data_IF_208268902562
#
_entry.id   IF_208268902562
#
_cell.length_a   1.000
_cell.length_b   1.000
_cell.length_c   1.000
_cell.angle_alpha   90.00
_cell.angle_beta   90.00
_cell.angle_gamma   90.00
#
_symmetry.space_group_name_H-M   'P 1'
#
loop_
_entity.id
_entity.type
_entity.pdbx_description
1 polymer ?
#
# COMPACT_ATOMS: atom_id res chain seq x y z
N UNK A 1 65.37 -83.06 -38.56
CA UNK A 1 65.75 -83.12 -38.16
C UNK A 1 66.50 -82.49 -36.88
N UNK A 2 66.01 -82.78 -35.38
CA UNK A 2 66.29 -81.61 -34.54
C UNK A 2 65.41 -80.34 -34.29
N UNK A 3 64.72 -80.30 -33.84
CA UNK A 3 63.60 -79.16 -32.72
C UNK A 3 65.09 -78.41 -31.73
N UNK A 4 64.79 -77.39 -31.15
CA UNK A 4 65.22 -76.49 -30.54
C UNK A 4 64.08 -75.53 -29.73
N UNK A 5 63.63 -76.08 -28.52
CA UNK A 5 62.49 -74.85 -27.96
C UNK A 5 63.16 -73.65 -27.29
N UNK A 6 62.44 -72.58 -27.55
CA UNK A 6 63.19 -71.08 -27.21
C UNK A 6 61.66 -70.99 -26.56
N UNK A 7 62.08 -70.97 -24.99
CA UNK A 7 61.38 -70.45 -23.40
C UNK A 7 61.56 -68.88 -23.68
N UNK A 8 60.04 -68.02 -23.97
CA UNK A 8 60.32 -66.83 -23.53
C UNK A 8 59.29 -66.90 -21.91
N UNK A 9 60.76 -65.91 -21.77
CA UNK A 9 60.23 -65.31 -20.07
C UNK A 9 59.32 -64.16 -19.93
N UNK A 10 58.27 -64.11 -19.91
CA UNK A 10 57.14 -63.38 -19.73
C UNK A 10 57.34 -62.31 -18.54
N UNK A 11 57.70 -61.20 -18.51
CA UNK A 11 58.14 -60.29 -17.12
C UNK A 11 57.39 -59.44 -17.06
N UNK A 12 55.91 -59.90 -16.30
CA UNK A 12 54.73 -58.82 -15.65
C UNK A 12 54.86 -57.21 -15.13
N UNK A 13 54.92 -56.58 -15.44
CA UNK A 13 55.39 -55.11 -15.05
C UNK A 13 53.80 -54.78 -15.00
N UNK A 14 53.64 -54.76 -12.91
CA UNK A 14 52.65 -54.21 -12.40
C UNK A 14 52.27 -53.30 -12.53
N UNK A 15 51.91 -52.27 -13.32
CA UNK A 15 51.23 -50.61 -13.27
C UNK A 15 50.15 -50.73 -11.73
N UNK A 16 51.04 -49.83 -10.67
CA UNK A 16 50.30 -49.11 -9.91
C UNK A 16 49.42 -47.78 -9.69
N UNK A 17 48.41 -47.85 -10.15
CA UNK A 17 47.69 -46.47 -10.61
C UNK A 17 47.36 -46.06 -9.73
N UNK A 18 48.76 -45.15 -8.72
CA UNK A 18 48.05 -44.17 -7.78
C UNK A 18 47.05 -43.25 -8.03
N UNK A 19 45.51 -43.82 -8.22
CA UNK A 19 45.00 -42.61 -7.59
C UNK A 19 44.96 -41.71 -6.64
N UNK A 20 45.56 -40.37 -7.16
CA UNK A 20 45.27 -38.92 -6.41
C UNK A 20 44.44 -38.25 -6.41
N UNK A 21 42.96 -38.90 -5.35
CA UNK A 21 41.98 -38.11 -5.34
C UNK A 21 42.30 -36.54 -4.42
N UNK A 22 42.10 -35.21 -5.53
CA UNK A 22 41.62 -33.91 -5.69
C UNK A 22 40.95 -33.71 -4.27
N UNK A 23 41.14 -33.02 -2.96
CA UNK A 23 40.29 -32.94 -2.00
C UNK A 23 39.45 -32.29 -2.92
N UNK A 24 37.88 -32.62 -2.80
CA UNK A 24 36.84 -31.68 -3.24
C UNK A 24 36.42 -30.67 -2.39
N UNK A 25 36.33 -29.68 -3.11
CA UNK A 25 36.43 -28.45 -2.78
C UNK A 25 34.80 -28.33 -2.27
N UNK A 26 34.50 -28.50 -0.83
CA UNK A 26 33.24 -28.26 -0.30
C UNK A 26 32.92 -26.80 -0.56
N UNK A 27 32.12 -26.77 -1.76
CA UNK A 27 31.08 -25.28 -1.93
C UNK A 27 30.24 -24.87 -0.87
N UNK A 28 30.79 -24.01 0.16
CA UNK A 28 30.01 -23.35 1.10
C UNK A 28 28.80 -23.04 0.26
N UNK A 29 27.74 -23.35 0.39
CA UNK A 29 25.97 -23.54 0.07
C UNK A 29 25.79 -22.22 1.37
N UNK A 30 26.46 -20.72 0.75
CA UNK A 30 25.85 -19.71 1.63
C UNK A 30 24.37 -19.75 1.70
N UNK A 31 23.74 -20.27 2.87
CA UNK A 31 22.27 -20.30 3.11
C UNK A 31 21.86 -18.60 3.35
N UNK A 32 21.49 -18.22 2.30
CA UNK A 32 20.87 -16.52 3.03
C UNK A 32 20.04 -16.72 3.80
N UNK A 33 20.64 -15.56 5.02
CA UNK A 33 20.01 -15.94 6.02
C UNK A 33 18.46 -15.13 6.28
N UNK A 34 17.46 -16.66 6.35
CA UNK A 34 15.90 -16.03 6.21
C UNK A 34 15.69 -14.50 6.60
N UNK A 35 15.05 -13.52 5.58
CA UNK A 35 14.57 -12.20 6.61
C UNK A 35 13.32 -12.42 7.11
N UNK A 36 13.55 -11.94 8.58
CA UNK A 36 12.66 -11.98 9.35
C UNK A 36 11.62 -11.37 9.09
N UNK A 37 10.73 -11.17 8.61
CA UNK A 37 9.45 -10.01 8.52
C UNK A 37 8.67 -9.69 9.94
N UNK A 38 8.62 -8.49 10.31
CA UNK A 38 7.76 -8.58 11.29
C UNK A 38 6.17 -8.95 10.88
N UNK A 39 5.26 -9.40 12.27
CA UNK A 39 4.25 -9.70 12.24
C UNK A 39 3.27 -8.33 12.29
N UNK A 40 2.40 -7.82 11.08
CA UNK A 40 1.40 -6.49 11.53
C UNK A 40 0.58 -7.12 12.44
N UNK A 41 0.15 -5.93 13.19
CA UNK A 41 -0.83 -6.06 14.74
C UNK A 41 -1.91 -4.96 14.21
N UNK A 42 -2.83 -6.27 13.99
CA UNK A 42 -4.02 -5.46 13.46
C UNK A 42 -4.71 -4.56 14.36
N UNK A 43 -4.80 -5.18 15.66
CA UNK A 43 -5.53 -4.37 16.93
C UNK A 43 -4.44 -2.48 16.77
N UNK A 44 -3.78 -2.58 16.72
CA UNK A 44 -2.96 -1.68 16.43
C UNK A 44 -3.63 -0.92 14.96
N UNK A 45 -3.65 -1.41 14.10
CA UNK A 45 -4.18 -0.41 13.36
C UNK A 45 -5.84 0.03 13.50
N UNK A 46 -6.63 -1.08 13.93
CA UNK A 46 -8.18 -0.64 14.29
C UNK A 46 -8.38 0.39 15.93
N UNK A 47 -7.27 0.41 16.30
CA UNK A 47 -6.92 1.92 17.15
C UNK A 47 -6.57 2.82 16.81
N UNK A 48 -5.72 2.59 16.07
CA UNK A 48 -5.28 4.25 15.03
C UNK A 48 -6.64 4.47 14.12
N UNK A 49 -7.58 3.42 13.51
CA UNK A 49 -8.51 4.15 13.08
C UNK A 49 -9.62 5.02 14.05
N UNK A 50 -9.90 3.65 15.02
CA UNK A 50 -10.72 4.40 15.97
C UNK A 50 -10.15 5.86 16.38
N UNK A 51 -9.09 6.20 16.81
CA UNK A 51 -8.48 7.68 17.25
C UNK A 51 -9.11 8.65 15.47
N UNK A 52 -9.01 8.27 14.80
CA UNK A 52 -9.40 9.25 13.87
C UNK A 52 -10.71 9.60 14.08
N UNK A 53 -11.60 8.39 13.93
CA UNK A 53 -13.12 8.00 13.46
C UNK A 53 -13.72 8.96 15.16
N UNK A 54 -13.05 9.18 16.56
CA UNK A 54 -13.45 10.14 17.79
C UNK A 54 -12.53 11.60 17.68
N UNK A 55 -12.15 11.98 16.76
CA UNK A 55 -12.33 13.28 16.27
C UNK A 55 -13.40 13.93 15.32
N UNK A 56 -14.32 12.83 15.06
CA UNK A 56 -15.69 13.13 14.41
C UNK A 56 -15.04 13.36 12.82
N UNK A 57 -16.31 13.52 11.74
CA UNK A 57 -16.08 13.62 10.35
C UNK A 57 -14.80 14.73 10.24
N UNK A 58 -13.88 14.30 9.26
CA UNK A 58 -12.74 14.85 8.49
C UNK A 58 -12.73 15.95 7.47
N UNK A 59 -13.78 16.66 7.71
CA UNK A 59 -14.12 17.13 6.44
C UNK A 59 -13.42 18.35 6.77
N UNK A 60 -12.66 18.75 5.03
CA UNK A 60 -11.69 20.23 5.02
C UNK A 60 -12.67 20.96 5.87
N UNK A 61 -11.36 21.94 6.61
CA UNK A 61 -11.84 22.71 7.71
C UNK A 61 -12.53 22.92 8.83
N UNK A 62 -13.20 21.72 8.61
CA UNK A 62 -13.54 21.27 10.22
C UNK A 62 -12.38 20.90 11.46
N UNK A 63 -13.34 21.05 12.49
CA UNK A 63 -12.66 20.84 13.79
C UNK A 63 -11.97 19.47 13.34
N UNK A 64 -12.56 18.70 13.42
CA UNK A 64 -12.25 17.03 13.50
C UNK A 64 -11.09 17.22 12.50
N UNK A 65 -11.27 17.62 11.45
CA UNK A 65 -9.94 17.72 10.13
C UNK A 65 -8.74 17.95 10.93
N UNK A 66 -9.00 19.55 12.01
CA UNK A 66 -7.80 20.38 12.21
C UNK A 66 -6.87 19.31 13.35
N UNK A 67 -8.17 18.52 14.04
CA UNK A 67 -7.39 17.70 15.48
C UNK A 67 -6.80 16.36 14.85
N UNK A 68 -7.44 15.88 13.37
CA UNK A 68 -6.76 14.65 13.37
C UNK A 68 -5.36 15.14 12.13
N UNK A 69 -5.54 16.36 11.49
CA UNK A 69 -4.52 16.37 10.51
C UNK A 69 -3.09 16.81 12.25
N UNK A 70 -3.20 17.58 12.93
CA UNK A 70 -2.72 17.25 14.15
C UNK A 70 -1.78 16.18 14.63
N UNK A 71 -2.96 15.66 14.88
CA UNK A 71 -2.90 14.07 15.67
C UNK A 71 -1.67 13.03 14.63
N UNK A 72 -2.26 13.21 13.02
CA UNK A 72 -1.65 12.64 12.29
C UNK A 72 0.11 12.56 12.12
N UNK A 73 0.33 14.15 12.48
CA UNK A 73 1.76 14.65 11.72
C UNK A 73 2.32 14.34 13.44
N UNK A 74 2.10 14.26 14.79
CA UNK A 74 2.65 13.95 16.13
C UNK A 74 2.51 12.75 15.92
N UNK A 75 1.87 11.25 15.35
CA UNK A 75 1.93 10.14 15.08
C UNK A 75 3.25 10.06 14.65
N UNK A 76 3.16 10.31 13.49
CA UNK A 76 4.06 9.63 12.22
C UNK A 76 5.61 10.67 13.32
N UNK A 77 5.91 11.38 13.70
CA UNK A 77 6.79 11.86 14.06
C UNK A 77 7.64 10.77 15.54
N UNK A 78 6.83 10.50 15.94
CA UNK A 78 7.19 9.19 16.87
C UNK A 78 7.68 8.16 16.37
N UNK A 79 7.57 7.96 14.60
CA UNK A 79 8.27 6.66 14.24
C UNK A 79 9.36 7.01 13.29
N UNK A 80 9.00 8.71 12.76
CA UNK A 80 10.20 9.27 11.93
C UNK A 80 10.55 10.75 12.41
N UNK A 81 11.42 11.13 12.37
CA UNK A 81 11.96 13.05 12.26
C UNK A 81 11.61 13.43 11.12
N UNK A 82 11.72 12.44 10.12
CA UNK A 82 11.08 12.83 8.31
C UNK A 82 9.82 13.24 8.13
N UNK A 83 8.94 14.16 8.74
CA UNK A 83 7.75 14.56 8.38
C UNK A 83 7.20 15.68 7.89
N UNK A 84 6.96 15.81 6.67
CA UNK A 84 6.55 17.56 6.21
C UNK A 84 4.85 17.67 5.98
N UNK A 85 4.88 18.52 6.00
CA UNK A 85 3.19 18.97 5.59
C UNK A 85 3.23 19.95 4.74
N UNK A 86 2.63 19.20 3.83
CA UNK A 86 2.13 20.10 2.55
C UNK A 86 1.15 20.80 2.23
N UNK A 87 1.25 21.88 2.28
CA UNK A 87 -0.10 22.43 2.46
C UNK A 87 -0.42 23.68 1.14
N UNK A 88 -1.64 23.53 0.46
CA UNK A 88 -1.92 23.96 -0.49
C UNK A 88 -3.40 24.91 -0.34
N UNK A 89 -3.44 26.06 -1.19
CA UNK A 89 -4.88 26.17 -1.10
C UNK A 89 -5.64 25.53 -2.70
N UNK A 90 -6.70 25.49 -2.10
CA UNK A 90 -7.98 24.76 -3.14
C UNK A 90 -9.04 25.06 -3.50
N UNK A 91 -10.17 24.82 -4.55
CA UNK A 91 -11.01 25.55 -4.24
C UNK A 91 -11.90 24.09 -4.64
N UNK A 92 -12.94 23.37 -4.14
CA UNK A 92 -14.03 22.24 -4.53
C UNK A 92 -14.96 23.09 -5.27
N UNK A 93 -15.71 21.80 -5.15
CA UNK A 93 -16.74 22.10 -6.49
C UNK A 93 -17.88 23.25 -6.34
N UNK A 94 -18.14 23.08 -4.88
CA UNK A 94 -19.52 24.67 -4.25
C UNK A 94 -18.55 25.90 -3.83
N UNK A 95 -17.17 26.23 -4.83
CA UNK A 95 -16.80 27.29 -4.78
C UNK A 95 -16.26 28.04 -3.52
N UNK A 96 -16.07 26.98 -2.58
CA UNK A 96 -15.32 27.08 -1.25
C UNK A 96 -13.79 27.23 -1.27
N UNK A 97 -13.22 27.85 -0.80
CA UNK A 97 -11.75 27.90 -0.78
C UNK A 97 -11.40 27.42 0.79
N UNK A 98 -10.52 26.43 0.38
CA UNK A 98 -10.05 25.47 1.53
C UNK A 98 -8.48 25.56 1.74
N UNK A 99 -7.69 25.29 2.51
CA UNK A 99 -6.03 24.65 2.61
C UNK A 99 -6.18 23.58 3.06
N UNK A 100 -5.52 22.56 2.44
CA UNK A 100 -5.85 21.00 1.92
C UNK A 100 -3.99 20.79 2.63
N UNK A 101 -4.13 19.19 3.23
CA UNK A 101 -3.10 19.11 3.58
C UNK A 101 -2.29 17.95 3.35
N UNK A 102 -1.64 17.14 2.97
CA UNK A 102 -0.96 16.15 2.54
C UNK A 102 -0.15 16.42 3.84
N UNK A 103 0.01 14.75 4.21
CA UNK A 103 1.12 14.85 5.44
C UNK A 103 2.00 13.58 4.53
N UNK A 104 3.28 13.67 4.74
CA UNK A 104 4.10 13.10 4.42
C UNK A 104 5.18 12.96 5.16
N UNK A 105 5.63 11.08 5.28
CA UNK A 105 6.63 10.79 6.26
C UNK A 105 7.55 9.78 5.90
N UNK A 106 9.04 10.16 5.87
CA UNK A 106 9.78 9.22 4.97
C UNK A 106 10.31 8.62 5.92
N UNK A 107 10.99 7.28 5.52
CA UNK A 107 11.32 6.44 6.39
C UNK A 107 13.05 6.09 5.68
N UNK A 108 14.26 6.17 6.07
CA UNK A 108 15.65 5.99 5.07
C UNK A 108 15.48 6.76 4.33
N UNK A 109 15.26 8.56 4.31
CA UNK A 109 15.04 9.49 3.10
C UNK A 109 16.19 9.27 2.45
N UNK A 110 17.71 9.05 2.84
CA UNK A 110 18.84 8.53 2.41
C UNK A 110 18.89 7.87 0.94
N UNK A 111 18.22 6.23 0.99
CA UNK A 111 18.15 5.33 0.02
C UNK A 111 17.36 5.92 -1.29
N UNK A 112 18.26 5.96 -2.29
CA UNK A 112 17.65 6.45 -3.63
C UNK A 112 16.38 4.75 -3.95
N UNK A 113 16.84 3.74 -3.20
CA UNK A 113 16.05 2.76 -4.21
C UNK A 113 14.36 2.79 -2.88
N UNK A 114 13.84 3.33 -3.30
CA UNK A 114 11.95 3.38 -2.69
C UNK A 114 10.99 3.23 -3.20
N UNK A 115 9.87 3.12 -2.46
CA UNK A 115 8.42 3.00 -2.39
C UNK A 115 7.80 4.30 -1.96
N UNK A 116 7.06 4.17 -2.14
CA UNK A 116 5.72 5.17 -2.38
C UNK A 116 4.22 4.47 -1.72
N UNK A 117 3.48 4.57 -0.45
CA UNK A 117 2.17 4.44 0.34
C UNK A 117 1.46 5.37 0.24
N UNK A 118 0.41 4.99 0.31
CA UNK A 118 -0.18 6.01 -0.08
C UNK A 118 -2.06 5.48 0.83
N UNK A 119 -2.63 6.63 1.24
CA UNK A 119 -3.91 7.05 1.27
C UNK A 119 -4.36 7.89 1.87
N UNK A 120 -5.92 8.51 1.87
CA UNK A 120 -6.33 9.53 1.97
C UNK A 120 -7.30 9.41 3.45
N UNK A 121 -7.31 10.53 3.99
CA UNK A 121 -7.33 10.84 5.69
C UNK A 121 -8.83 12.19 5.87
N UNK A 122 -8.85 12.35 4.40
CA UNK A 122 -9.70 12.83 4.74
C UNK A 122 -11.67 12.19 4.75
N UNK A 123 -12.75 13.07 5.28
CA UNK A 123 -13.85 12.35 4.62
C UNK A 123 -15.12 13.35 4.01
N UNK A 124 -15.75 12.47 3.39
CA UNK A 124 -16.85 13.13 2.68
C UNK A 124 -17.82 13.96 3.42
N UNK A 125 -18.04 14.82 2.79
CA UNK A 125 -18.91 16.14 3.67
C UNK A 125 -20.38 15.97 3.74
N UNK A 126 -20.82 14.78 2.79
CA UNK A 126 -22.49 14.45 2.85
C UNK A 126 -22.27 12.83 2.78
N UNK A 127 -23.42 12.66 3.21
CA UNK A 127 -23.93 11.17 2.87
C UNK A 127 -24.80 10.72 1.86
N UNK A 128 -24.29 11.00 0.80
CA UNK A 128 -24.62 11.00 -0.55
C UNK A 128 -25.47 9.99 -0.67
N UNK A 129 -25.19 8.50 -0.41
CA UNK A 129 -25.64 7.40 -0.60
C UNK A 129 -26.57 6.67 0.94
N UNK A 130 -26.79 7.81 1.89
CA UNK A 130 -27.64 7.39 2.99
C UNK A 130 -29.15 7.14 2.47
N UNK A 131 -30.39 7.38 3.58
CA UNK A 131 -31.28 7.34 3.50
C UNK A 131 -32.17 8.48 4.40
N UNK A 132 -31.19 8.88 5.27
CA UNK A 132 -31.23 10.12 6.01
C UNK A 132 -29.98 11.39 6.29
N UNK A 133 -30.56 12.14 6.50
CA UNK A 133 -29.73 13.06 6.74
C UNK A 133 -28.13 13.04 5.57
N UNK A 134 -28.96 13.54 4.70
CA UNK A 134 -27.91 13.03 3.56
C UNK A 134 -26.59 14.20 3.16
N UNK A 135 -26.83 15.47 4.01
CA UNK A 135 -26.66 16.41 3.51
C UNK A 135 -25.39 16.70 4.79
N UNK A 136 -25.40 15.95 5.86
CA UNK A 136 -24.31 15.45 6.76
C UNK A 136 -23.03 14.56 6.66
N UNK A 137 -22.15 15.08 7.10
CA UNK A 137 -20.84 14.92 7.25
C UNK A 137 -20.69 13.10 7.62
N UNK A 138 -20.07 12.37 6.86
CA UNK A 138 -19.84 10.59 7.36
C UNK A 138 -18.53 10.79 8.31
N UNK A 139 -18.38 9.71 9.16
CA UNK A 139 -17.10 8.77 10.22
C UNK A 139 -16.27 8.51 8.83
N UNK A 140 -16.37 7.83 8.02
CA UNK A 140 -15.46 7.44 7.37
C UNK A 140 -14.20 6.45 7.70
N UNK A 141 -14.56 5.47 8.98
CA UNK A 141 -14.06 4.59 9.78
C UNK A 141 -13.32 3.58 8.56
N UNK A 142 -13.89 3.25 7.18
CA UNK A 142 -13.19 2.36 6.35
C UNK A 142 -13.10 3.51 5.12
N UNK A 143 -13.83 4.52 4.48
CA UNK A 143 -13.18 5.47 3.78
C UNK A 143 -12.38 6.29 4.09
N UNK A 144 -11.08 6.28 3.68
CA UNK A 144 -10.40 7.44 4.95
C UNK A 144 -9.27 6.42 5.66
N UNK A 145 -10.34 6.38 6.70
CA UNK A 145 -9.80 5.78 7.66
C UNK A 145 -9.30 4.45 8.00
N UNK A 146 -9.28 3.24 7.29
CA UNK A 146 -8.89 2.35 6.99
C UNK A 146 -7.48 2.51 6.93
N UNK A 147 -7.36 2.54 5.50
CA UNK A 147 -5.79 2.58 5.12
C UNK A 147 -4.65 3.32 5.54
N UNK A 148 -4.90 5.08 6.14
CA UNK A 148 -4.05 5.53 7.37
C UNK A 148 -3.99 4.64 8.55
N UNK A 149 -5.35 4.10 8.67
CA UNK A 149 -4.91 3.09 10.06
C UNK A 149 -3.54 2.01 9.94
N UNK A 150 -4.11 1.72 8.74
CA UNK A 150 -2.68 0.38 8.24
C UNK A 150 -1.68 0.85 8.11
N UNK A 151 -1.23 1.89 7.48
CA UNK A 151 0.16 3.25 7.13
C UNK A 151 0.24 3.22 8.19
N UNK A 152 -0.50 3.75 9.66
CA UNK A 152 0.31 4.67 10.78
C UNK A 152 1.10 2.89 11.80
N UNK A 153 0.49 1.67 10.98
CA UNK A 153 0.69 0.39 11.70
C UNK A 153 2.09 0.17 10.72
N UNK A 154 2.15 0.43 9.89
CA UNK A 154 3.34 0.02 8.85
C UNK A 154 4.20 0.89 9.20
N UNK A 155 4.56 2.12 9.70
CA UNK A 155 5.13 3.08 10.65
C UNK A 155 5.77 2.52 11.27
N UNK A 156 4.78 2.08 12.34
CA UNK A 156 5.76 1.68 13.26
C UNK A 156 6.28 0.52 13.68
N UNK A 157 6.23 -0.45 12.54
CA UNK A 157 6.87 -1.42 12.48
C UNK A 157 8.18 -1.27 11.54
N UNK A 158 8.39 -0.18 10.84
CA UNK A 158 9.68 0.36 10.05
C UNK A 158 10.82 0.78 10.80
N UNK A 159 10.18 1.97 12.06
CA UNK A 159 10.77 2.28 13.24
C UNK A 159 11.59 1.23 14.16
N UNK A 160 10.67 -0.15 14.51
CA UNK A 160 11.04 -1.07 14.92
C UNK A 160 12.29 -2.07 14.35
N UNK A 161 11.97 -2.07 12.94
CA UNK A 161 13.09 -2.88 12.07
C UNK A 161 12.54 -1.94 11.03
N UNK A 162 14.14 -1.45 10.52
CA UNK A 162 14.18 -0.55 9.55
C UNK A 162 14.48 -1.59 8.26
N UNK A 163 13.36 -1.15 7.17
CA UNK A 163 13.51 -2.13 6.10
C UNK A 163 14.58 -1.61 5.10
N UNK A 164 15.06 -2.49 4.31
CA UNK A 164 16.69 -2.61 3.17
C UNK A 164 16.33 -0.99 2.31
N UNK A 165 14.80 -1.65 1.65
CA UNK A 165 14.15 0.04 0.84
C UNK A 165 14.07 1.39 1.73
N UNK A 166 14.21 2.32 1.34
CA UNK A 166 13.27 3.87 1.41
C UNK A 166 12.18 3.51 1.44
N UNK A 167 11.03 4.19 2.32
CA UNK A 167 9.54 4.44 2.19
C UNK A 167 9.20 5.90 2.24
N UNK A 168 8.12 6.07 1.35
CA UNK A 168 7.34 7.33 2.16
C UNK A 168 6.14 7.19 2.03
N UNK A 169 5.60 7.27 3.41
CA UNK A 169 4.24 7.38 3.44
C UNK A 169 3.28 8.58 3.37
N UNK A 170 2.75 8.80 2.46
CA UNK A 170 1.79 10.06 1.84
C UNK A 170 0.21 10.15 2.08
N UNK A 171 0.08 11.12 3.12
CA UNK A 171 -1.21 10.93 3.35
C UNK A 171 -2.01 11.86 2.31
N UNK A 172 -3.23 11.84 1.92
CA UNK A 172 -3.50 12.50 0.94
C UNK A 172 -4.70 13.37 1.64
N UNK A 173 -4.92 14.78 1.09
CA UNK A 173 -6.08 15.46 2.34
C UNK A 173 -7.17 15.70 0.88
N UNK A 174 -8.66 15.93 1.28
CA UNK A 174 -9.63 16.38 0.15
C UNK A 174 -9.82 15.50 -1.02
N UNK A 175 -9.54 14.08 -1.13
CA UNK A 175 -10.01 13.38 -2.03
C UNK A 175 -11.54 13.02 -2.02
N UNK A 176 -12.23 13.16 -1.01
CA UNK A 176 -13.49 12.72 -0.99
C UNK A 176 -14.42 13.81 -0.73
N UNK A 177 -13.91 14.97 -1.42
CA UNK A 177 -14.65 16.37 -1.18
C UNK A 177 -15.31 16.80 -2.85
N UNK A 178 -15.16 15.39 -3.44
CA UNK A 178 -15.69 15.29 -5.15
C UNK A 178 -17.04 15.92 -5.14
N UNK A 179 -17.65 16.30 -6.00
CA UNK A 179 -19.24 16.73 -6.83
C UNK A 179 -19.96 15.48 -6.74
N UNK A 180 -21.00 15.69 -6.05
CA UNK A 180 -21.66 14.47 -6.25
C UNK A 180 -22.26 14.48 -7.92
N UNK A 181 -23.08 13.27 -8.00
CA UNK A 181 -23.65 13.31 -9.52
C UNK A 181 -24.91 14.14 -9.68
N UNK A 182 -25.74 14.40 -8.45
CA UNK A 182 -27.45 15.15 -8.42
C UNK A 182 -26.80 16.65 -8.28
N UNK A 183 -25.53 17.11 -8.12
CA UNK A 183 -24.79 18.89 -7.54
C UNK A 183 -25.70 19.78 -8.54
N UNK A 184 -26.40 20.50 -7.74
CA UNK A 184 -27.08 21.73 -7.97
C UNK A 184 -25.44 22.67 -9.10
N UNK A 185 -24.35 22.19 -8.39
CA UNK A 185 -23.27 23.43 -8.31
C UNK A 185 -23.09 23.20 -10.72
N UNK A 186 -22.70 24.32 -11.31
CA UNK A 186 -21.82 23.67 -12.38
C UNK A 186 -20.76 22.33 -11.99
N UNK A 187 -20.82 21.62 -13.31
CA UNK A 187 -19.62 20.46 -13.29
C UNK A 187 -18.34 21.16 -13.20
N UNK A 188 -17.81 20.47 -12.38
CA UNK A 188 -16.01 20.69 -11.91
C UNK A 188 -15.38 19.35 -12.36
N UNK A 189 -14.72 19.50 -13.51
CA UNK A 189 -13.98 18.58 -14.25
C UNK A 189 -12.85 18.14 -12.98
N UNK A 190 -12.43 16.77 -12.53
CA UNK A 190 -11.28 16.66 -11.81
C UNK A 190 -11.62 17.29 -10.04
N UNK A 191 -13.12 17.47 -9.70
CA UNK A 191 -13.47 17.69 -8.31
C UNK A 191 -12.68 16.84 -7.24
N UNK A 192 -12.50 15.58 -7.07
CA UNK A 192 -11.72 14.36 -6.51
C UNK A 192 -10.49 14.55 -6.52
N UNK A 193 -10.03 13.92 -5.27
CA UNK A 193 -8.57 13.68 -5.13
C UNK A 193 -7.50 15.17 -5.21
N UNK A 194 -8.39 15.72 -4.23
CA UNK A 194 -7.33 17.40 -5.15
C UNK A 194 -5.78 17.06 -4.22
N UNK A 195 -5.81 16.56 -3.24
CA UNK A 195 -4.60 16.55 -2.24
C UNK A 195 -3.38 15.82 -3.44
N UNK A 196 -3.70 14.44 -4.09
CA UNK A 196 -2.87 14.25 -4.94
C UNK A 196 -2.49 14.62 -6.22
N UNK A 197 -3.68 15.38 -6.45
CA UNK A 197 -3.71 16.25 -7.64
C UNK A 197 -2.39 16.79 -7.55
N UNK A 198 -2.52 17.92 -6.15
CA UNK A 198 -1.32 18.50 -6.00
C UNK A 198 -0.10 18.15 -5.82
N UNK A 199 -0.15 17.16 -5.11
CA UNK A 199 1.43 16.31 -5.06
C UNK A 199 1.69 16.09 -6.27
N UNK A 200 1.29 15.38 -6.99
CA UNK A 200 1.50 15.07 -8.80
C UNK A 200 2.12 15.76 -9.01
N UNK A 201 1.43 17.30 -9.06
CA UNK A 201 2.56 18.45 -9.72
C UNK A 201 3.15 19.10 -8.96
N UNK A 202 3.30 18.69 -7.78
CA UNK A 202 4.17 19.66 -6.90
C UNK A 202 5.38 18.66 -6.09
N UNK A 203 5.77 17.45 -6.04
CA UNK A 203 6.30 16.63 -5.40
C UNK A 203 6.96 17.26 -4.31
N UNK A 204 7.03 16.58 -2.93
CA UNK A 204 7.60 16.99 -1.64
C UNK A 204 8.91 17.32 -1.61
N UNK A 205 9.77 16.85 -2.90
CA UNK A 205 11.19 16.64 -3.45
C UNK A 205 10.97 17.01 -4.23
N UNK A 206 12.25 17.66 -4.91
CA UNK A 206 12.86 18.23 -6.01
C UNK A 206 12.81 16.94 -6.78
N UNK A 207 12.87 16.68 -8.28
CA UNK A 207 13.05 15.38 -8.97
C UNK A 207 13.10 13.79 -8.02
N UNK A 208 11.87 14.13 -7.34
CA UNK A 208 11.08 13.05 -6.82
C UNK A 208 10.84 11.68 -7.66
N UNK A 209 11.47 10.55 -6.84
CA UNK A 209 11.20 9.48 -7.61
C UNK A 209 10.59 8.12 -6.74
N UNK A 210 9.57 7.17 -7.47
CA UNK A 210 9.98 5.95 -6.47
C UNK A 210 9.78 5.09 -7.53
N UNK A 211 9.95 3.84 -7.20
CA UNK A 211 9.81 2.76 -8.15
C UNK A 211 8.84 2.30 -8.02
N UNK A 212 7.53 2.50 -7.52
CA UNK A 212 6.42 2.08 -7.61
C UNK A 212 5.33 2.78 -6.60
N UNK A 213 4.25 2.98 -6.30
CA UNK A 213 3.27 2.96 -5.12
C UNK A 213 2.49 1.92 -4.98
N UNK A 214 1.76 2.37 -3.95
CA UNK A 214 0.46 1.44 -3.41
C UNK A 214 -0.67 2.19 -2.40
N UNK A 215 -1.31 2.69 -3.51
CA UNK A 215 -2.69 2.85 -2.56
C UNK A 215 -3.33 2.24 -1.99
N UNK A 216 -3.87 2.68 -0.57
CA UNK A 216 -4.83 2.20 0.71
C UNK A 216 -6.04 2.64 0.47
N UNK A 217 -7.19 2.28 -0.28
CA UNK A 217 -8.32 2.81 -0.14
C UNK A 217 -9.40 1.87 0.09
N UNK A 218 -10.39 2.25 1.60
CA UNK A 218 -11.44 1.05 2.05
C UNK A 218 -10.99 -0.05 2.21
N UNK A 219 -9.98 -0.52 2.95
CA UNK A 219 -9.22 -1.69 3.09
C UNK A 219 -9.51 -2.06 4.39
N UNK A 220 -10.45 -1.67 5.55
CA UNK A 220 -10.91 -2.12 6.60
C UNK A 220 -12.02 -2.94 7.06
N UNK A 221 -13.09 -2.80 6.18
CA UNK A 221 -14.41 -3.80 6.25
C UNK A 221 -14.61 -5.07 6.33
N UNK A 222 -15.86 -5.17 6.51
CA UNK A 222 -16.11 -6.95 6.64
C UNK A 222 -15.79 -7.08 5.90
N UNK A 223 -15.26 -8.43 5.73
CA UNK A 223 -15.37 -9.53 4.13
C UNK A 223 -14.68 -8.71 2.76
N UNK A 224 -14.18 -7.27 2.97
CA UNK A 224 -13.92 -6.77 2.15
C UNK A 224 -12.62 -7.57 0.89
N UNK A 225 -13.22 -7.32 -0.55
CA UNK A 225 -12.55 -7.73 -1.28
C UNK A 225 -11.90 -7.26 -2.36
N UNK A 226 -11.19 -7.73 -2.53
CA UNK A 226 -9.85 -6.53 -3.56
C UNK A 226 -9.96 -7.28 -5.35
N UNK A 227 -10.04 -6.79 -5.81
CA UNK A 227 -10.18 -6.96 -7.54
C UNK A 227 -8.91 -6.42 -7.89
N UNK A 228 -8.48 -6.88 -9.48
CA UNK A 228 -7.67 -6.25 -10.26
C UNK A 228 -8.16 -4.83 -11.02
N UNK A 229 -8.09 -3.99 -10.33
CA UNK A 229 -8.56 -2.56 -10.68
C UNK A 229 -7.71 -2.16 -11.86
N UNK A 230 -8.90 -2.03 -13.27
CA UNK A 230 -8.68 -1.82 -14.12
C UNK A 230 -7.32 -0.71 -14.58
N UNK A 231 -7.08 0.97 -13.69
CA UNK A 231 -6.25 1.60 -13.98
C UNK A 231 -5.19 0.84 -13.33
N UNK A 232 -4.95 0.23 -11.98
CA UNK A 232 -3.53 -0.62 -11.31
C UNK A 232 -2.96 -1.45 -12.21
N UNK A 233 -4.00 -2.49 -13.35
CA UNK A 233 -3.82 -3.43 -14.26
C UNK A 233 -2.97 -2.73 -15.28
N UNK A 234 -3.25 -1.51 -15.80
CA UNK A 234 -2.82 -0.70 -16.88
C UNK A 234 -1.19 -0.08 -16.59
N UNK A 235 -1.37 0.62 -15.41
CA UNK A 235 -0.34 1.22 -15.22
C UNK A 235 0.80 0.22 -14.32
N UNK A 236 0.62 -0.80 -13.56
CA UNK A 236 1.23 -1.49 -12.40
C UNK A 236 1.15 -2.90 -12.30
N UNK A 237 0.94 -3.36 -13.70
CA UNK A 237 0.80 -4.81 -13.41
C UNK A 237 1.76 -5.71 -12.85
N UNK A 238 2.87 -5.55 -12.65
CA UNK A 238 3.85 -6.71 -12.37
C UNK A 238 3.43 -6.38 -11.00
N UNK A 239 3.57 -4.73 -10.33
CA UNK A 239 3.67 -4.37 -8.65
C UNK A 239 2.09 -5.42 -8.75
N UNK A 240 0.98 -5.10 -9.25
CA UNK A 240 -0.65 -5.99 -8.98
C UNK A 240 -0.10 -7.19 -9.12
N UNK A 241 0.61 -7.98 -9.56
CA UNK A 241 0.58 -9.49 -9.65
C UNK A 241 1.44 -9.65 -8.58
N UNK A 242 2.46 -9.13 -7.83
CA UNK A 242 3.23 -9.24 -6.82
C UNK A 242 2.74 -8.95 -5.47
N UNK A 243 1.77 -7.83 -5.76
CA UNK A 243 0.73 -7.99 -4.69
C UNK A 243 -0.33 -8.97 -4.09
N UNK A 244 -0.82 -9.54 -4.98
CA UNK A 244 -1.57 -10.40 -4.77
C UNK A 244 -1.20 -11.85 -4.86
N UNK A 245 -0.07 -12.25 -5.52
CA UNK A 245 0.84 -13.36 -5.43
C UNK A 245 1.06 -13.71 -3.47
N UNK A 246 1.44 -12.26 -3.34
CA UNK A 246 1.96 -12.10 -1.66
C UNK A 246 0.61 -13.05 -0.89
N UNK A 247 -0.45 -11.98 -1.07
CA UNK A 247 -1.64 -12.35 -0.54
C UNK A 247 -2.01 -13.95 -0.77
N UNK A 248 -1.91 -14.31 -1.58
CA UNK A 248 -2.28 -15.86 -2.06
C UNK A 248 -1.15 -16.70 -1.19
N UNK A 249 0.05 -16.08 -1.50
CA UNK A 249 0.91 -17.14 -0.72
C UNK A 249 1.08 -17.32 1.00
N UNK A 250 0.24 -16.22 1.41
CA UNK A 250 0.04 -16.14 3.01
C UNK A 250 -1.35 -16.43 3.28
N UNK A 251 -2.49 -17.10 2.55
CA UNK A 251 -3.19 -17.49 2.50
C UNK A 251 -4.61 -16.65 2.78
N UNK A 252 -4.23 -15.09 2.01
CA UNK A 252 -5.57 -14.29 2.30
C UNK A 252 -6.25 -14.52 1.05
N UNK A 253 -6.22 -15.17 0.16
CA UNK A 253 -6.99 -15.45 -1.51
C UNK A 253 -8.06 -15.11 -1.38
N UNK A 254 -8.91 -15.23 0.22
CA UNK A 254 -9.92 -14.79 0.41
C UNK A 254 -11.04 -13.23 0.14
N UNK A 255 -9.65 -12.83 0.17
CA UNK A 255 -9.57 -10.79 0.28
C UNK A 255 -9.15 -10.46 -0.95
N UNK A 256 -8.33 -11.25 -1.95
CA UNK A 256 -7.33 -10.89 -3.03
C UNK A 256 -7.49 -11.68 -3.94
N UNK A 257 -8.94 -11.25 -4.84
CA UNK A 257 -9.40 -11.93 -5.68
C UNK A 257 -9.04 -11.89 -7.63
N UNK A 258 -8.31 -13.01 -7.73
CA UNK A 258 -7.88 -12.99 -9.29
C UNK A 258 -9.10 -12.47 -10.36
N UNK A 259 -9.71 -11.64 -10.32
CA UNK A 259 -10.65 -11.18 -10.90
C UNK A 259 -10.32 -9.59 -11.42
N UNK A 260 -10.87 -9.02 -12.86
CA UNK A 260 -10.73 -7.34 -12.71
C UNK A 260 -11.82 -7.00 -12.54
N UNK A 261 -11.70 -6.23 -11.50
CA UNK A 261 -12.83 -4.97 -11.91
C UNK A 261 -12.87 -3.48 -12.99
N UNK A 262 -14.10 -3.03 -13.08
CA UNK A 262 -13.67 -1.74 -13.79
C UNK A 262 -12.47 -0.52 -12.64
N UNK A 263 -12.37 0.32 -14.34
CA UNK A 263 -11.58 1.75 -13.15
C UNK A 263 -12.55 2.44 -13.04
N UNK A 264 -11.35 2.67 -11.43
CA UNK A 264 -12.21 3.53 -10.61
C UNK A 264 -11.32 4.52 -10.70
N UNK A 265 -11.49 6.11 -10.17
CA UNK A 265 -11.12 7.11 -10.48
C UNK A 265 -10.32 7.34 -9.07
N UNK A 266 -9.14 7.44 -8.59
CA UNK A 266 -8.65 7.60 -7.14
C UNK A 266 -7.07 8.43 -7.03
N UNK A 267 -6.72 8.46 -6.28
CA UNK A 267 -5.40 9.04 -6.17
C UNK A 267 -4.53 8.87 -6.97
N UNK A 268 -4.44 7.31 -7.10
CA UNK A 268 -3.66 6.45 -7.65
C UNK A 268 -3.75 6.86 -9.18
N UNK A 269 -4.91 7.24 -9.69
CA UNK A 269 -4.78 7.83 -11.08
C UNK A 269 -3.58 9.35 -11.48
N UNK A 270 -4.01 10.09 -10.51
CA UNK A 270 -3.51 11.53 -10.40
C UNK A 270 -1.55 11.10 -10.11
N UNK A 271 -1.74 10.23 -9.41
CA UNK A 271 -0.17 9.67 -9.42
C UNK A 271 0.23 8.94 -10.40
N UNK A 272 -0.28 8.43 -11.04
CA UNK A 272 0.49 7.81 -12.20
C UNK A 272 0.21 8.66 -13.52
N UNK A 273 -0.71 9.68 -13.86
CA UNK A 273 -0.40 10.25 -14.61
C UNK A 273 0.40 11.32 -14.31
N UNK A 274 0.20 12.02 -13.14
CA UNK A 274 1.41 13.45 -13.21
C UNK A 274 2.66 13.22 -12.72
N UNK A 275 2.76 11.96 -12.24
CA UNK A 275 4.52 11.60 -11.88
C UNK A 275 4.79 10.62 -12.91
N UNK A 276 6.13 9.80 -12.67
CA UNK A 276 6.44 8.79 -13.38
C UNK A 276 6.27 7.34 -12.42
N UNK A 277 5.62 7.51 -11.64
CA UNK A 277 5.45 6.42 -10.34
C UNK A 277 4.41 5.31 -10.33
N UNK A 278 4.84 4.19 -10.76
CA UNK A 278 3.48 3.23 -11.09
C UNK A 278 3.28 2.95 -10.03
N UNK A 279 1.51 2.99 -10.02
CA UNK A 279 1.14 2.71 -8.55
C UNK A 279 -0.35 2.11 -8.96
N UNK A 280 -0.49 1.10 -7.91
CA UNK A 280 -1.66 0.41 -7.53
C UNK A 280 -2.07 1.04 -6.35
N UNK A 281 -3.58 0.72 -6.98
CA UNK A 281 -5.01 0.54 -5.72
C UNK A 281 -4.95 -0.62 -5.20
N UNK A 282 -4.99 -0.87 -4.11
CA UNK A 282 -5.93 -1.83 -3.27
C UNK A 282 -7.01 -1.42 -2.31
N UNK A 283 -8.30 -1.45 -3.47
CA UNK A 283 -9.34 -0.83 -3.16
C UNK A 283 -10.66 -1.57 -2.93
N UNK A 284 -11.10 -1.71 -1.87
CA UNK A 284 -12.67 -2.64 -2.00
C UNK A 284 -13.42 -2.91 -3.20
N UNK A 285 -13.57 -3.79 -3.41
CA UNK A 285 -14.94 -3.73 -4.38
C UNK A 285 -15.57 -4.98 -4.56
N UNK A 286 -17.03 -4.72 -4.42
CA UNK A 286 -18.17 -5.57 -4.41
C UNK A 286 -19.09 -5.66 -5.28
N UNK A 287 -19.38 -6.63 -6.20
CA UNK A 287 -19.61 -6.30 -7.39
C UNK A 287 -21.61 -6.91 -7.43
N UNK A 288 -22.17 -7.00 -6.04
CA UNK A 288 -23.20 -7.56 -5.76
C UNK A 288 -24.08 -5.97 -5.13
N UNK A 289 -23.12 -5.35 -4.94
CA UNK A 289 -23.59 -3.53 -4.21
C UNK A 289 -24.11 -3.20 -5.63
N UNK A 290 -25.09 -1.60 -5.92
CA UNK A 290 -25.19 -0.99 -6.58
C UNK A 290 -23.82 -0.25 -6.57
N UNK A 291 -23.26 0.56 -6.01
CA UNK A 291 -22.31 1.05 -6.34
C UNK A 291 -20.57 0.23 -6.47
N UNK A 292 -20.60 -1.06 -6.37
CA UNK A 292 -19.71 -1.85 -6.49
C UNK A 292 -18.34 -1.77 -4.98
N UNK A 293 -19.11 -0.88 -3.80
CA UNK A 293 -18.23 -0.60 -2.78
C UNK A 293 -19.06 -1.30 -1.38
N UNK A 294 -18.69 -1.45 -0.71
CA UNK A 294 -19.42 -1.91 0.82
C UNK A 294 -20.61 -0.94 0.79
N UNK A 295 -21.59 -1.65 0.95
CA UNK A 295 -23.05 -1.02 1.57
C UNK A 295 -23.16 -0.06 2.52
N UNK A 296 -22.26 0.64 3.03
CA UNK A 296 -21.99 1.37 4.05
C UNK A 296 -21.22 2.55 3.45
N UNK A 297 -20.24 2.72 2.12
CA UNK A 297 -19.77 3.77 1.54
C UNK A 297 -21.02 4.77 1.20
N UNK A 298 -19.93 6.05 1.38
CA UNK A 298 -21.10 7.11 1.38
C UNK A 298 -22.05 7.17 2.57
N UNK A 299 -22.10 6.49 3.68
CA UNK A 299 -23.50 6.71 4.34
C UNK A 299 -22.85 6.75 6.02
N UNK A 300 -23.70 6.86 6.85
CA UNK A 300 -23.76 6.74 8.60
C UNK A 300 -22.71 5.50 8.59
N UNK A 301 -23.69 4.59 7.99
CA UNK A 301 -23.26 3.38 8.39
C UNK A 301 -21.40 3.23 8.69
N UNK A 302 -20.49 3.76 7.61
CA UNK A 302 -19.45 3.66 7.76
C UNK A 302 -18.46 4.70 8.86
N UNK A 303 -18.86 3.41 10.16
CA UNK A 303 -18.17 3.49 11.38
C UNK A 303 -17.43 2.52 11.88
N UNK A 304 -16.62 2.06 13.23
CA UNK A 304 -16.21 1.41 13.64
C UNK A 304 -16.79 0.04 13.78
N UNK A 305 -18.27 -0.07 13.80
CA UNK A 305 -18.81 -1.36 13.73
C UNK A 305 -18.83 -2.44 12.27
N UNK A 306 -18.40 -1.24 11.13
CA UNK A 306 -18.31 -1.94 9.94
C UNK A 306 -16.49 -2.44 9.71
N UNK A 307 -15.81 -2.30 10.61
CA UNK A 307 -14.24 -2.35 10.41
C UNK A 307 -13.61 -3.81 10.82
N UNK A 308 -13.41 -4.56 9.99
CA UNK A 308 -12.91 -6.00 10.42
C UNK A 308 -11.08 -6.35 10.60
N UNK A 309 -10.53 -6.72 12.26
CA UNK A 309 -8.94 -6.70 12.07
C UNK A 309 -8.62 -7.80 11.40
N UNK A 310 -9.56 -9.03 10.30
CA UNK A 310 -8.90 -9.91 9.91
C UNK A 310 -8.68 -9.32 8.41
N UNK A 311 -10.00 -8.01 7.98
CA UNK A 311 -9.27 -7.86 6.50
C UNK A 311 -8.17 -6.95 6.88
N UNK A 312 -7.70 -5.74 7.67
CA UNK A 312 -6.41 -5.01 8.06
C UNK A 312 -5.15 -5.62 8.20
N UNK A 313 -5.55 -7.31 8.68
CA UNK A 313 -4.53 -8.20 9.10
C UNK A 313 -4.00 -8.97 7.56
N UNK A 314 -5.08 -8.93 6.86
CA UNK A 314 -4.52 -9.16 5.35
C UNK A 314 -3.98 -8.81 4.06
N UNK A 315 -4.57 -6.94 4.71
CA UNK A 315 -3.69 -6.05 4.14
C UNK A 315 -2.40 -5.82 4.89
N UNK A 316 -2.19 -5.70 5.63
CA UNK A 316 -1.29 -5.08 5.91
C UNK A 316 0.00 -6.04 6.09
N UNK A 317 -0.11 -7.03 6.66
CA UNK A 317 0.67 -8.71 6.94
C UNK A 317 1.28 -8.69 4.87
N UNK A 318 0.10 -8.73 4.25
CA UNK A 318 0.51 -8.65 2.61
C UNK A 318 1.93 -7.52 2.15
N UNK A 319 1.71 -6.24 2.41
CA UNK A 319 2.30 -5.63 2.74
C UNK A 319 3.45 -5.31 3.37
N UNK A 320 3.57 -5.49 4.64
CA UNK A 320 4.66 -5.96 5.48
C UNK A 320 6.15 -7.20 4.69
N UNK A 321 5.22 -8.11 4.46
CA UNK A 321 5.88 -9.32 3.49
C UNK A 321 6.61 -8.98 1.75
N UNK A 322 5.53 -7.84 1.42
CA UNK A 322 6.05 -7.41 -0.04
C UNK A 322 7.19 -6.51 0.46
N UNK A 323 7.24 -5.56 1.32
CA UNK A 323 8.27 -4.40 1.79
C UNK A 323 9.44 -5.20 2.01
N UNK A 324 9.69 -5.98 2.85
CA UNK A 324 10.34 -6.40 3.42
C UNK A 324 11.26 -7.44 2.87
N UNK A 325 10.68 -7.75 1.63
CA UNK A 325 11.26 -8.64 0.70
C UNK A 325 12.02 -7.83 -0.58
N UNK A 326 11.72 -6.94 -0.72
CA UNK A 326 12.28 -5.73 -1.76
C UNK A 326 13.76 -5.98 -1.80
N UNK A 327 14.52 -5.45 -2.37
CA UNK A 327 15.99 -5.74 -2.79
C UNK A 327 16.52 -4.04 -3.74
#
# INVERSE_FOLDING_TARGET
MLSIKQQIFLVGIVLIAACTSKPQEKTKTTTKAKIQVPVFNADSAYHYIQKQVDFGPRVLSSKGWEKCAVWLEKKLLQYTPNVVIQEASTTTYDGKKHILKNIIASFAPEKNNRISLFAHWDTRPIADYDTENTDKPILGANDGGSGVGVLIELARQFNTKEPKIGIDIILFDAEDYGQPEDSEYPTMQDSWCLGAQHWGKNPHKQNYYARYGILLDMVGAKNATFYHEQLSAYFAPNILKKVWGKAHQLGYGRHFIYQNSPQIMDDHYYVNTLTSIPTIDIIEFDPTTEHHFNKHWHTHGDDMDNIDKSTLKAVGQTLIEVIYKEL
#
